data_IF_673793206553
#
_entry.id   IF_673793206553
#
_cell.length_a   1.000
_cell.length_b   1.000
_cell.length_c   1.000
_cell.angle_alpha   90.00
_cell.angle_beta   90.00
_cell.angle_gamma   90.00
#
_symmetry.space_group_name_H-M   'P 1'
#
loop_
_entity.id
_entity.type
_entity.pdbx_description
1 polymer ?
#
# COMPACT_ATOMS: atom_id res chain seq x y z
N UNK A 1 19.63 2.52 -3.26
CA UNK A 1 18.83 1.33 -3.80
C UNK A 1 17.17 1.78 -4.05
N UNK A 2 16.90 0.69 -5.10
CA UNK A 2 15.32 1.32 -5.85
C UNK A 2 14.29 0.23 -4.72
N UNK A 3 13.49 0.97 -4.91
CA UNK A 3 12.06 0.01 -4.08
C UNK A 3 10.86 -0.08 -4.82
N UNK A 4 10.12 -0.93 -5.26
CA UNK A 4 9.08 -0.86 -5.97
C UNK A 4 7.94 -0.69 -5.79
N UNK A 5 7.29 0.56 -6.18
CA UNK A 5 6.19 1.35 -5.58
C UNK A 5 4.84 0.80 -6.30
N UNK A 6 3.94 0.37 -5.23
CA UNK A 6 2.25 -0.55 -5.71
C UNK A 6 1.05 0.41 -4.92
N UNK A 7 0.75 0.92 -5.73
CA UNK A 7 -0.73 1.59 -4.81
C UNK A 7 -1.88 0.86 -5.40
N UNK A 8 -2.48 0.09 -4.80
CA UNK A 8 -4.35 -0.19 -4.97
C UNK A 8 -5.11 -0.21 -4.56
N UNK A 9 -6.08 0.52 -5.60
CA UNK A 9 -7.59 1.12 -4.71
C UNK A 9 -8.25 -0.28 -4.33
N UNK A 10 -8.44 -0.22 -3.08
CA UNK A 10 -9.74 -0.95 -2.02
C UNK A 10 -10.87 -0.21 -1.73
N UNK A 11 -11.85 -1.18 -1.97
CA UNK A 11 -13.25 -0.85 -1.48
C UNK A 11 -13.35 -0.68 -0.35
N UNK A 12 -12.82 -1.37 0.73
CA UNK A 12 -12.79 -1.06 2.45
C UNK A 12 -11.43 -1.20 3.10
N UNK A 13 -11.18 0.17 3.35
CA UNK A 13 -9.70 0.35 4.12
C UNK A 13 -9.26 -0.86 5.18
N UNK A 14 -10.05 -0.31 6.30
CA UNK A 14 -10.06 -1.20 7.66
C UNK A 14 -10.16 -3.00 7.08
N UNK A 15 -10.54 -3.28 6.47
CA UNK A 15 -10.79 -4.75 6.51
C UNK A 15 -9.59 -5.22 4.71
N UNK A 16 -8.91 -4.09 4.39
CA UNK A 16 -7.63 -4.45 3.30
C UNK A 16 -6.43 -4.54 4.49
N UNK A 17 -6.64 -3.11 5.09
CA UNK A 17 -5.13 -2.97 6.24
C UNK A 17 -5.41 -4.57 6.93
N UNK A 18 -6.40 -5.41 7.67
CA UNK A 18 -5.80 -6.63 7.99
C UNK A 18 -5.39 -7.34 7.94
N UNK A 19 -6.00 -7.65 6.46
CA UNK A 19 -5.88 -8.45 4.79
C UNK A 19 -4.05 -8.45 5.41
N UNK A 20 -3.62 -7.32 4.81
CA UNK A 20 -2.25 -6.91 4.22
C UNK A 20 -1.44 -6.95 5.38
N UNK A 21 -1.66 -6.40 6.27
CA UNK A 21 -0.94 -6.63 7.68
C UNK A 21 -0.64 -8.33 7.94
N UNK A 22 -1.66 -8.76 7.89
CA UNK A 22 -1.60 -10.69 8.30
C UNK A 22 -0.67 -11.03 6.82
N UNK A 23 -0.84 -10.73 5.38
CA UNK A 23 0.43 -11.17 4.81
C UNK A 23 1.56 -10.51 4.61
N UNK A 24 1.78 -9.13 4.93
CA UNK A 24 3.03 -8.92 5.41
C UNK A 24 3.88 -9.16 6.76
N UNK A 25 3.28 -9.54 7.68
CA UNK A 25 3.54 -9.44 9.21
C UNK A 25 4.00 -8.50 9.90
N UNK A 26 3.24 -7.55 9.78
CA UNK A 26 3.38 -6.30 10.19
C UNK A 26 2.24 -5.26 9.82
N UNK A 27 2.14 -4.22 10.88
CA UNK A 27 1.26 -3.38 10.41
C UNK A 27 1.61 -2.17 9.62
N UNK A 28 0.97 -1.50 9.16
CA UNK A 28 1.41 -0.35 8.06
C UNK A 28 1.84 0.79 8.76
N UNK A 29 2.80 1.43 8.49
CA UNK A 29 3.82 2.50 8.66
C UNK A 29 3.11 3.59 8.62
N UNK A 30 2.00 3.79 7.84
CA UNK A 30 1.19 4.86 7.72
C UNK A 30 -0.07 4.96 7.95
N UNK A 31 -0.68 5.57 8.49
CA UNK A 31 -2.65 5.03 8.32
C UNK A 31 -3.25 6.25 8.24
N UNK A 32 -4.24 6.61 7.41
CA UNK A 32 -5.00 7.42 7.03
C UNK A 32 -6.67 6.89 7.39
N UNK A 33 -7.27 7.82 7.26
CA UNK A 33 -8.76 7.45 7.23
C UNK A 33 -9.10 6.70 6.07
N UNK A 34 -8.85 6.97 4.73
CA UNK A 34 -9.04 6.21 3.62
C UNK A 34 -7.27 6.16 2.95
N UNK A 35 -6.34 5.70 3.66
CA UNK A 35 -4.78 5.00 3.06
C UNK A 35 -4.18 4.66 4.27
N UNK A 36 -3.53 3.83 3.97
CA UNK A 36 -2.25 3.12 4.47
C UNK A 36 -1.58 2.56 3.51
N UNK A 37 0.07 2.34 3.74
CA UNK A 37 1.03 2.32 3.62
C UNK A 37 1.84 1.84 4.59
N UNK A 38 2.70 0.80 3.61
CA UNK A 38 3.60 -0.10 4.34
C UNK A 38 5.12 -0.08 3.56
N UNK A 39 5.80 0.38 4.00
CA UNK A 39 7.44 0.58 3.68
C UNK A 39 8.44 -0.89 3.95
N UNK A 40 8.20 -1.36 3.26
CA UNK A 40 8.70 -2.65 3.43
C UNK A 40 10.19 -2.86 3.31
N UNK A 41 11.04 -4.21 4.06
CA UNK A 41 12.43 -4.05 3.75
C UNK A 41 12.64 -5.43 2.83
N UNK A 42 11.76 -6.18 3.17
CA UNK A 42 11.93 -7.86 2.59
C UNK A 42 10.59 -8.01 2.36
N UNK A 43 9.93 -8.22 0.89
CA UNK A 43 10.84 -7.42 -0.24
C UNK A 43 10.76 -6.36 -0.40
N UNK A 44 11.33 -5.58 -0.82
CA UNK A 44 11.65 -4.41 -0.90
C UNK A 44 10.97 -3.21 -1.02
N UNK A 45 9.51 -3.16 -0.87
CA UNK A 45 8.58 -2.33 -1.40
C UNK A 45 8.16 -1.76 -0.71
N UNK A 46 6.89 -0.24 -1.41
CA UNK A 46 6.32 0.76 -0.47
C UNK A 46 5.35 0.77 -1.07
N UNK A 47 4.29 -0.46 -0.42
CA UNK A 47 2.98 -1.04 -0.23
C UNK A 47 1.60 0.43 -0.23
N UNK A 48 1.33 0.52 -1.13
CA UNK A 48 -0.19 1.48 -0.73
C UNK A 48 -1.49 1.42 -1.09
N UNK A 49 -2.28 1.80 0.18
CA UNK A 49 -3.89 1.30 -0.24
C UNK A 49 -4.70 2.37 0.15
N UNK A 50 -5.64 2.86 -0.84
CA UNK A 50 -6.71 3.91 -0.71
C UNK A 50 -7.62 3.60 -1.05
N UNK A 51 -9.05 4.45 -0.56
CA UNK A 51 -10.25 4.19 -1.05
C UNK A 51 -10.78 6.04 -1.62
N UNK A 52 -9.98 6.13 -3.20
CA UNK A 52 -10.25 7.27 -3.28
C UNK A 52 -11.86 6.98 -4.25
N UNK A 53 -12.39 8.08 -3.95
CA UNK A 53 -13.75 7.93 -4.43
C UNK A 53 -13.99 7.62 -6.17
N UNK A 54 -13.06 8.05 -6.61
CA UNK A 54 -12.99 7.95 -8.47
C UNK A 54 -12.16 6.36 -8.83
N UNK A 55 -11.62 5.45 -7.81
CA UNK A 55 -10.75 4.68 -8.33
C UNK A 55 -11.92 3.46 -7.94
N UNK A 56 -11.82 2.59 -9.14
CA UNK A 56 -12.58 1.30 -9.46
C UNK A 56 -11.22 -0.02 -8.08
N UNK A 57 -11.76 -0.50 -7.75
CA UNK A 57 -10.78 -1.60 -6.85
C UNK A 57 -9.93 -2.19 -8.01
N UNK A 58 -8.28 -2.21 -7.60
CA UNK A 58 -7.40 -2.80 -8.33
C UNK A 58 -6.21 -1.90 -8.52
N UNK A 59 -5.35 -2.86 -9.00
CA UNK A 59 -4.17 -1.42 -9.05
C UNK A 59 -4.16 -0.34 -9.28
N UNK A 60 -3.96 0.70 -8.12
CA UNK A 60 -3.83 2.05 -9.22
C UNK A 60 -2.79 2.68 -9.99
N UNK A 61 -1.65 2.26 -9.36
CA UNK A 61 -0.15 2.71 -10.16
C UNK A 61 0.77 2.09 -9.74
N UNK A 62 1.97 1.75 -10.63
CA UNK A 62 3.37 1.00 -10.13
C UNK A 62 4.21 2.20 -10.34
N UNK A 63 5.16 1.62 -9.88
CA UNK A 63 6.46 2.63 -10.22
C UNK A 63 7.38 2.42 -9.74
N UNK A 64 8.98 2.78 -9.44
CA UNK A 64 9.76 2.54 -9.27
C UNK A 64 10.22 3.52 -8.64
N UNK A 65 10.60 3.89 -7.01
CA UNK A 65 11.38 4.67 -6.40
C UNK A 65 12.36 4.30 -6.44
N UNK A 66 13.41 5.72 -6.36
CA UNK A 66 14.78 5.73 -6.48
C UNK A 66 15.24 7.06 -5.30
N UNK A 67 16.52 6.54 -4.45
CA UNK A 67 16.83 7.22 -3.61
C UNK A 67 17.83 8.24 -4.60
N UNK A 68 18.21 9.20 -3.69
CA UNK A 68 19.07 10.13 -4.78
C UNK A 68 19.66 11.35 -3.36
#
# INVERSE_FOLDING_TARGET
>A
MKRLHVHVAVADINRSIGFYSTLFSTPPSVVRPDYAKWMLEDPRVNFAISTHAAAAPGIDHLGIQVED
#
